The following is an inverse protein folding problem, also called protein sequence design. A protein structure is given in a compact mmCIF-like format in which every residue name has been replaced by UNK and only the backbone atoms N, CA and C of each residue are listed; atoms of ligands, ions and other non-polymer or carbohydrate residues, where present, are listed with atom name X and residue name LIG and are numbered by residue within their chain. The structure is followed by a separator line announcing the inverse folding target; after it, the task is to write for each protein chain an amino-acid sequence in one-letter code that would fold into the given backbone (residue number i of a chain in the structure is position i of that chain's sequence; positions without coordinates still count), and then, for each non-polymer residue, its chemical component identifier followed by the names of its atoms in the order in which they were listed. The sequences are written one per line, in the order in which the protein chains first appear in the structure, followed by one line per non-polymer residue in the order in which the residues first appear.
data_IF_868930280607
#
_entry.id   IF_868930280607
#
_cell.length_a   1.000
_cell.length_b   1.000
_cell.length_c   1.000
_cell.angle_alpha   90.00
_cell.angle_beta   90.00
_cell.angle_gamma   90.00
#
_symmetry.space_group_name_H-M   'P 1'
#
loop_
_entity.id
_entity.type
_entity.pdbx_description
1 polymer ?
#
# COMPACT_ATOMS: atom_id res chain seq x y z
N UNK A 1 46.93 39.37 -5.86
CA UNK A 1 47.52 40.06 -4.66
C UNK A 1 46.89 39.08 -3.67
N UNK A 2 47.50 38.52 -2.81
CA UNK A 2 47.11 38.12 -0.99
C UNK A 2 47.28 39.67 -0.68
N UNK A 3 46.34 39.88 0.63
CA UNK A 3 45.72 38.73 1.85
C UNK A 3 44.98 39.41 3.50
N UNK A 4 45.28 38.79 4.06
CA UNK A 4 44.94 38.59 5.56
C UNK A 4 43.98 39.39 6.04
N UNK A 5 43.13 38.87 6.98
CA UNK A 5 43.26 37.86 7.52
C UNK A 5 42.82 38.16 9.14
N UNK A 6 42.20 36.64 10.19
CA UNK A 6 42.12 36.49 11.33
C UNK A 6 41.43 37.27 11.97
N UNK A 7 41.04 36.79 13.45
CA UNK A 7 40.91 36.02 14.14
C UNK A 7 39.59 36.01 15.47
N UNK A 8 39.80 34.65 15.93
CA UNK A 8 40.19 33.40 16.83
C UNK A 8 39.03 32.82 17.64
N UNK A 9 39.19 31.40 17.80
CA UNK A 9 38.71 30.63 19.29
C UNK A 9 37.62 30.12 19.80
N UNK A 10 37.77 29.11 20.52
CA UNK A 10 38.58 28.14 20.82
C UNK A 10 38.44 26.73 21.17
N UNK A 11 38.88 25.69 20.47
CA UNK A 11 38.90 24.44 21.35
C UNK A 11 39.20 24.18 22.63
N UNK A 12 38.96 23.17 23.27
CA UNK A 12 39.83 22.38 24.73
C UNK A 12 38.58 21.48 25.02
N UNK A 13 39.10 20.78 25.51
CA UNK A 13 39.86 19.62 25.22
C UNK A 13 39.66 17.99 26.01
N UNK A 14 40.03 16.61 25.99
CA UNK A 14 40.40 15.87 26.54
C UNK A 14 40.03 15.48 28.20
N UNK A 15 39.24 14.37 28.87
CA UNK A 15 40.18 12.77 28.56
C UNK A 15 39.20 11.64 28.94
N UNK A 16 39.93 10.54 28.67
CA UNK A 16 39.06 9.03 29.18
C UNK A 16 39.81 8.43 30.56
N UNK A 17 39.36 7.16 31.05
CA UNK A 17 40.42 6.38 31.53
C UNK A 17 39.46 6.77 33.12
N UNK A 18 39.33 5.69 34.14
CA UNK A 18 39.71 4.54 34.47
C UNK A 18 38.67 3.50 34.91
N UNK A 19 39.48 2.32 35.16
CA UNK A 19 38.50 0.65 35.70
C UNK A 19 38.58 1.25 37.18
N UNK A 20 37.73 0.45 37.93
CA UNK A 20 37.98 -0.18 39.15
C UNK A 20 36.96 -1.49 39.66
N UNK A 21 37.63 -2.31 40.00
CA UNK A 21 37.25 -3.65 40.34
C UNK A 21 37.69 -4.29 41.76
N UNK A 22 36.93 -4.42 42.77
CA UNK A 22 37.34 -4.78 43.80
C UNK A 22 36.16 -6.05 44.55
N UNK A 23 37.25 -7.00 44.92
CA UNK A 23 36.33 -7.96 45.79
C UNK A 23 36.73 -8.20 47.00
N UNK A 24 36.27 -8.10 48.17
CA UNK A 24 36.66 -8.55 49.50
C UNK A 24 35.38 -9.17 50.01
N UNK A 25 35.65 -10.30 50.87
CA UNK A 25 35.24 -11.39 51.58
C UNK A 25 35.51 -11.16 53.23
N UNK A 26 35.04 -11.66 53.83
CA UNK A 26 35.10 -11.33 55.45
C UNK A 26 34.39 -11.69 55.94
N UNK A 27 34.00 -13.22 56.82
CA UNK A 27 33.97 -13.87 57.74
C UNK A 27 32.69 -13.59 59.04
N UNK A 28 31.58 -14.20 59.08
CA UNK A 28 31.32 -15.03 60.24
C UNK A 28 30.97 -14.27 61.80
N UNK A 29 30.12 -14.13 61.99
CA UNK A 29 29.76 -14.40 63.26
C UNK A 29 28.32 -14.86 63.80
N UNK A 30 28.23 -15.59 64.50
CA UNK A 30 26.63 -16.31 64.78
C UNK A 30 25.71 -15.43 66.36
N UNK A 31 24.68 -15.75 66.47
CA UNK A 31 24.10 -15.68 67.59
C UNK A 31 22.89 -15.65 67.37
N UNK A 32 21.32 -16.38 67.69
CA UNK A 32 20.16 -16.64 68.23
C UNK A 32 19.23 -16.43 67.19
N UNK A 33 18.83 -17.45 66.40
CA UNK A 33 17.26 -18.13 66.73
C UNK A 33 16.15 -17.09 67.17
N UNK A 34 15.22 -16.48 66.73
CA UNK A 34 13.41 -16.14 66.63
C UNK A 34 13.21 -16.92 65.46
N UNK A 35 12.70 -18.47 65.95
CA UNK A 35 11.63 -19.25 64.62
C UNK A 35 10.50 -18.65 65.14
N UNK A 36 10.13 -17.93 64.02
CA UNK A 36 8.79 -17.44 64.00
C UNK A 36 8.35 -18.48 62.59
N UNK A 37 7.51 -19.54 62.97
CA UNK A 37 6.64 -20.11 62.21
C UNK A 37 5.54 -19.62 61.60
N UNK A 38 5.39 -18.71 60.57
CA UNK A 38 4.65 -18.17 59.76
C UNK A 38 3.84 -19.13 59.28
N UNK A 39 2.38 -19.22 59.30
CA UNK A 39 1.88 -20.12 59.03
C UNK A 39 1.23 -19.49 57.29
N UNK A 40 2.10 -19.18 56.89
CA UNK A 40 1.33 -18.77 55.25
C UNK A 40 1.03 -20.15 54.20
N UNK A 41 -0.14 -20.07 54.68
CA UNK A 41 -1.12 -21.41 54.13
C UNK A 41 -1.20 -20.62 52.05
N UNK A 42 -0.30 -21.23 51.53
CA UNK A 42 -0.24 -21.05 50.21
C UNK A 42 -1.67 -21.60 49.83
N UNK A 43 -2.04 -20.98 49.42
CA UNK A 43 -2.94 -21.07 48.32
C UNK A 43 -2.74 -21.41 46.86
N UNK A 44 -1.82 -22.83 46.58
CA UNK A 44 -1.42 -23.18 45.22
C UNK A 44 -2.76 -23.37 44.38
N UNK A 45 -3.54 -23.11 43.99
CA UNK A 45 -4.61 -22.85 43.07
C UNK A 45 -3.91 -23.14 41.62
N UNK A 46 -4.13 -24.69 41.63
CA UNK A 46 -3.57 -25.70 40.71
C UNK A 46 -4.46 -25.53 39.89
N UNK A 47 -3.93 -24.38 39.00
CA UNK A 47 -4.61 -24.04 37.57
C UNK A 47 -4.68 -25.30 36.94
N UNK A 48 -5.78 -25.98 36.84
CA UNK A 48 -6.27 -27.37 35.80
C UNK A 48 -6.43 -26.71 34.26
N UNK A 49 -4.94 -27.14 33.41
CA UNK A 49 -5.22 -26.68 32.11
C UNK A 49 -5.94 -27.64 31.67
N UNK A 50 -6.49 -28.44 32.13
CA UNK A 50 -7.73 -29.12 31.48
C UNK A 50 -8.69 -29.18 31.09
N UNK A 51 -8.65 -27.35 30.70
CA UNK A 51 -10.12 -26.95 30.66
C UNK A 51 -9.84 -25.72 29.56
N UNK A 52 -8.87 -25.45 29.01
CA UNK A 52 -8.23 -24.60 27.94
C UNK A 52 -8.65 -25.58 26.76
N UNK A 53 -9.33 -24.62 26.15
CA UNK A 53 -10.14 -25.44 24.97
C UNK A 53 -8.78 -25.83 23.78
N UNK A 54 -8.32 -26.98 23.09
CA UNK A 54 -7.19 -26.75 22.37
C UNK A 54 -7.87 -25.70 21.26
N UNK A 55 -6.85 -24.52 21.07
CA UNK A 55 -7.01 -23.46 20.20
C UNK A 55 -6.81 -24.45 18.53
N UNK A 56 -8.42 -24.84 18.36
CA UNK A 56 -8.03 -25.68 16.57
C UNK A 56 -7.48 -24.43 15.84
N UNK A 57 -6.46 -25.40 15.12
CA UNK A 57 -5.36 -24.39 13.94
C UNK A 57 -5.83 -23.41 13.60
N UNK A 58 -5.69 -22.13 13.29
CA UNK A 58 -6.34 -20.92 12.89
C UNK A 58 -6.39 -21.57 11.50
N UNK A 59 -7.06 -21.67 10.62
CA UNK A 59 -7.47 -22.05 9.79
C UNK A 59 -6.51 -21.48 8.21
N UNK A 60 -5.03 -21.27 8.11
CA UNK A 60 -4.46 -20.35 7.33
C UNK A 60 -5.48 -19.89 5.77
N UNK A 61 -6.02 -18.05 6.13
CA UNK A 61 -6.53 -18.02 5.20
C UNK A 61 -6.16 -18.35 3.98
N UNK A 62 -7.36 -18.37 2.89
CA UNK A 62 -6.76 -18.72 1.69
C UNK A 62 -5.75 -18.15 0.87
N UNK A 63 -4.98 -18.45 -0.26
CA UNK A 63 -3.76 -17.95 -0.76
C UNK A 63 -3.98 -16.58 -1.29
N UNK A 64 -5.18 -16.47 -1.83
CA UNK A 64 -6.52 -15.32 -2.52
C UNK A 64 -6.38 -14.07 -1.83
N UNK A 65 -6.89 -14.86 -0.25
CA UNK A 65 -7.05 -13.39 0.88
C UNK A 65 -5.84 -12.95 1.90
N UNK A 66 -4.61 -13.48 1.36
CA UNK A 66 -3.42 -13.02 1.88
C UNK A 66 -2.57 -12.40 1.02
N UNK A 67 -2.93 -12.63 -0.79
CA UNK A 67 -2.46 -11.51 -1.71
C UNK A 67 -3.37 -10.45 -2.10
N UNK A 68 -4.69 -10.53 -1.37
CA UNK A 68 -5.17 -9.47 -1.42
C UNK A 68 -5.05 -8.60 -0.04
N UNK A 69 -5.07 -8.83 0.67
CA UNK A 69 -3.93 -8.06 1.93
C UNK A 69 -3.33 -7.28 1.70
N UNK A 70 -2.22 -7.85 0.89
CA UNK A 70 -0.82 -7.48 0.26
C UNK A 70 -1.01 -6.54 -0.75
N UNK A 71 -2.23 -6.03 -1.48
CA UNK A 71 -2.50 -5.69 -2.59
C UNK A 71 -3.03 -4.44 -2.12
N UNK A 72 -4.12 -4.59 -0.98
CA UNK A 72 -4.93 -3.63 -0.02
C UNK A 72 -3.46 -2.78 0.73
N UNK A 73 -2.51 -3.04 0.58
CA UNK A 73 -1.60 -2.47 1.37
C UNK A 73 -0.94 -1.47 0.46
N UNK A 74 -0.57 -1.89 -0.51
CA UNK A 74 0.58 -1.80 -1.78
C UNK A 74 -0.83 -0.47 -2.35
N UNK A 75 -1.67 -0.62 -2.35
CA UNK A 75 -2.76 0.82 -2.20
C UNK A 75 -2.52 1.81 -1.52
N UNK A 76 -2.39 1.10 -0.38
CA UNK A 76 -2.28 2.63 0.47
C UNK A 76 -0.59 2.90 0.78
N UNK A 77 0.38 2.37 0.02
CA UNK A 77 1.62 2.91 0.44
C UNK A 77 1.50 3.72 -1.17
N UNK A 78 0.85 3.20 -2.44
CA UNK A 78 1.09 4.17 -3.29
C UNK A 78 0.17 5.16 -3.00
N UNK A 79 -0.70 5.39 -2.66
CA UNK A 79 -1.00 7.39 -2.11
C UNK A 79 -0.64 8.01 -1.28
N UNK A 80 0.63 7.30 -0.66
CA UNK A 80 1.24 8.08 -0.15
C UNK A 80 2.71 8.29 -0.87
N UNK A 81 3.05 7.77 -1.92
CA UNK A 81 3.81 8.14 -2.93
C UNK A 81 5.16 7.36 -2.83
N UNK A 82 4.82 5.99 -1.39
CA UNK A 82 5.66 4.78 -1.24
C UNK A 82 6.42 3.64 -2.05
N UNK A 83 6.44 4.75 -3.23
CA UNK A 83 6.36 3.28 -3.86
C UNK A 83 7.10 1.96 -4.27
N UNK A 84 8.26 2.65 -3.55
CA UNK A 84 9.14 1.19 -3.17
C UNK A 84 8.66 -0.03 -2.13
N UNK A 85 7.57 0.60 -1.05
CA UNK A 85 7.33 -0.03 -0.32
C UNK A 85 6.12 -0.70 -1.11
N UNK A 86 5.59 -0.13 -1.77
CA UNK A 86 3.92 -0.54 -2.50
C UNK A 86 4.40 -1.75 -3.85
N UNK A 87 5.88 -1.90 -4.22
CA UNK A 87 6.43 -2.64 -5.07
C UNK A 87 6.44 -4.05 -4.32
N UNK A 88 7.23 -3.76 -2.68
CA UNK A 88 7.30 -4.79 -1.90
C UNK A 88 6.26 -5.73 -1.61
N UNK A 89 5.02 -4.80 -0.79
CA UNK A 89 3.94 -5.61 -0.59
C UNK A 89 3.43 -6.00 -1.88
N UNK A 90 3.13 -5.86 -2.94
CA UNK A 90 3.01 -6.12 -4.30
C UNK A 90 3.75 -7.52 -4.93
N UNK A 91 4.90 -7.51 -4.44
CA UNK A 91 5.66 -8.68 -4.69
C UNK A 91 5.59 -10.18 -3.20
N UNK A 92 4.89 -9.67 -2.55
CA UNK A 92 4.52 -10.13 -1.49
C UNK A 92 3.26 -10.89 -1.96
N UNK A 93 2.30 -10.11 -2.16
CA UNK A 93 0.97 -10.71 -3.16
C UNK A 93 1.33 -11.63 -3.87
N UNK A 94 2.30 -11.49 -4.79
CA UNK A 94 2.55 -12.51 -6.15
C UNK A 94 3.26 -13.49 -5.65
N UNK A 95 4.14 -13.28 -4.41
CA UNK A 95 4.42 -14.68 -3.85
C UNK A 95 3.57 -15.71 -3.17
N UNK A 96 2.27 -15.25 -2.89
CA UNK A 96 1.37 -16.32 -1.89
C UNK A 96 0.51 -16.26 -3.63
N UNK A 97 0.21 -15.44 -4.39
CA UNK A 97 -0.44 -15.69 -5.39
C UNK A 97 -0.16 -15.55 -6.97
N UNK A 98 0.42 -16.25 -7.57
CA UNK A 98 1.36 -15.78 -9.16
C UNK A 98 0.31 -15.16 -9.57
N UNK A 99 -1.23 -16.00 -9.74
CA UNK A 99 -2.04 -15.52 -10.58
C UNK A 99 -2.90 -14.39 -10.23
N UNK A 100 -2.76 -13.53 -8.79
CA UNK A 100 -3.83 -12.87 -8.65
C UNK A 100 -3.76 -11.21 -9.24
N UNK A 101 -4.59 -11.17 -9.81
CA UNK A 101 -4.58 -10.27 -11.31
C UNK A 101 -4.87 -8.67 -10.39
N UNK A 102 -5.55 -8.84 -9.23
CA UNK A 102 -5.47 -7.01 -8.66
C UNK A 102 -3.99 -6.31 -8.43
N UNK A 103 -2.84 -7.48 -8.01
CA UNK A 103 -1.96 -6.95 -7.86
C UNK A 103 -0.51 -6.96 -9.12
N UNK A 104 -0.84 -7.26 -9.79
CA UNK A 104 -0.54 -7.22 -11.34
C UNK A 104 -0.94 -5.64 -11.93
N UNK A 105 -2.33 -5.40 -11.78
CA UNK A 105 -2.91 -3.71 -12.27
C UNK A 105 -2.51 -2.74 -10.88
N UNK A 106 -2.14 -2.95 -9.72
CA UNK A 106 -1.22 -2.20 -8.97
C UNK A 106 0.21 -1.83 -8.93
N UNK A 107 0.60 -2.75 -9.58
CA UNK A 107 1.99 -3.23 -10.22
C UNK A 107 1.93 -1.67 -11.26
N UNK A 108 0.98 -1.83 -12.13
CA UNK A 108 0.96 -1.86 -13.44
C UNK A 108 0.88 0.10 -12.83
N UNK A 109 0.27 0.83 -12.26
CA UNK A 109 -0.37 1.66 -11.39
C UNK A 109 0.98 2.25 -10.97
N UNK A 110 1.81 1.53 -9.97
CA UNK A 110 3.01 2.08 -9.40
C UNK A 110 4.00 2.02 -10.55
N UNK A 111 4.29 1.53 -11.68
CA UNK A 111 5.44 1.32 -13.12
C UNK A 111 5.00 2.93 -13.37
N UNK A 112 3.26 3.43 -13.82
CA UNK A 112 3.05 4.09 -14.25
C UNK A 112 3.58 5.41 -13.83
N UNK A 113 3.12 5.67 -12.14
CA UNK A 113 3.74 6.70 -11.46
C UNK A 113 5.17 6.82 -11.54
N UNK A 114 6.10 6.07 -11.38
CA UNK A 114 7.83 5.97 -11.70
C UNK A 114 7.85 6.31 -13.20
N UNK A 115 7.31 6.50 -14.04
CA UNK A 115 7.82 6.46 -15.71
C UNK A 115 7.99 5.61 -16.05
N UNK A 116 8.05 3.82 -15.64
CA UNK A 116 8.42 2.97 -15.97
C UNK A 116 7.51 2.00 -17.40
N UNK A 117 7.52 2.96 -18.15
CA UNK A 117 6.56 2.82 -19.76
C UNK A 117 6.01 0.94 -19.67
N UNK A 118 7.54 0.80 -19.66
CA UNK A 118 7.23 -0.86 -20.10
C UNK A 118 6.96 -1.85 -19.41
N UNK A 119 7.72 -1.88 -17.95
CA UNK A 119 7.14 -2.66 -16.70
C UNK A 119 6.01 -2.16 -16.28
N UNK A 120 5.40 -1.03 -16.67
CA UNK A 120 4.06 -0.76 -16.17
C UNK A 120 3.05 -1.29 -17.39
N UNK A 121 3.03 -1.77 -18.81
CA UNK A 121 2.24 -1.97 -19.96
C UNK A 121 2.53 -4.01 -19.81
N UNK A 122 3.51 -4.57 -18.79
CA UNK A 122 3.45 -5.69 -19.05
C UNK A 122 2.92 -6.18 -17.81
N UNK A 123 2.74 -5.47 -17.17
CA UNK A 123 2.37 -5.47 -15.59
C UNK A 123 0.40 -5.99 -16.12
N UNK A 124 0.16 -4.00 -16.53
CA UNK A 124 -1.59 -4.45 -16.99
C UNK A 124 -1.76 -5.52 -18.15
N UNK A 125 -0.81 -5.97 -18.95
CA UNK A 125 -1.37 -7.01 -19.71
C UNK A 125 -1.45 -8.24 -19.37
N UNK A 126 -0.57 -8.98 -18.02
CA UNK A 126 -0.41 -9.57 -17.46
C UNK A 126 -1.94 -9.69 -16.50
N UNK A 127 -2.83 -8.29 -16.05
CA UNK A 127 -3.62 -8.47 -15.53
C UNK A 127 -5.18 -8.40 -15.81
N UNK A 128 -4.87 -8.37 -17.41
CA UNK A 128 -5.88 -8.18 -18.48
C UNK A 128 -6.04 -9.71 -19.04
N UNK A 129 -4.45 -10.57 -19.12
CA UNK A 129 -4.98 -12.07 -19.37
C UNK A 129 -5.04 -13.57 -18.28
N UNK A 130 -5.47 -12.54 -17.36
CA UNK A 130 -5.86 -12.95 -16.04
C UNK A 130 -7.33 -13.02 -15.55
N UNK A 131 -7.58 -11.74 -16.51
CA UNK A 131 -8.62 -11.03 -15.27
C UNK A 131 -9.64 -10.19 -17.11
N UNK A 132 -9.83 -10.95 -17.95
CA UNK A 132 -10.03 -10.22 -19.14
C UNK A 132 -11.21 -9.56 -19.49
N UNK A 133 -12.55 -9.30 -18.49
CA UNK A 133 -13.93 -8.70 -18.55
C UNK A 133 -13.68 -7.56 -17.12
N UNK A 134 -12.57 -7.38 -16.48
CA UNK A 134 -12.33 -6.79 -15.49
C UNK A 134 -12.53 -5.55 -15.62
N UNK A 135 -13.10 -4.14 -15.44
CA UNK A 135 -13.78 -3.38 -16.17
C UNK A 135 -12.45 -2.05 -15.07
N UNK A 136 -12.29 -2.10 -14.06
CA UNK A 136 -11.50 -1.36 -13.49
C UNK A 136 -9.50 -1.22 -14.10
N UNK A 137 -9.37 -3.09 -14.55
CA UNK A 137 -7.97 -3.10 -14.69
C UNK A 137 -7.89 -2.45 -16.13
N UNK A 138 -8.82 -2.34 -17.01
CA UNK A 138 -9.39 -1.71 -18.22
C UNK A 138 -9.59 -0.69 -18.19
N UNK A 139 -9.78 0.30 -17.15
CA UNK A 139 -9.52 1.45 -17.14
C UNK A 139 -8.24 2.19 -16.51
N UNK A 140 -7.69 1.31 -16.28
CA UNK A 140 -6.58 1.88 -15.32
C UNK A 140 -5.60 1.41 -16.57
N UNK A 141 -5.37 0.45 -17.54
CA UNK A 141 -4.72 0.23 -18.74
C UNK A 141 -5.19 1.03 -20.35
N UNK A 142 -6.41 1.45 -20.08
CA UNK A 142 -6.52 2.42 -20.87
C UNK A 142 -6.17 3.78 -20.76
N UNK A 143 -6.44 4.04 -19.46
CA UNK A 143 -5.79 5.71 -19.06
C UNK A 143 -4.36 5.69 -18.92
N UNK A 144 -3.10 4.46 -18.40
CA UNK A 144 -1.99 4.51 -18.82
C UNK A 144 -1.65 4.20 -20.76
N UNK A 145 -2.30 3.82 -21.27
CA UNK A 145 -2.41 4.33 -22.66
C UNK A 145 -2.78 5.24 -23.34
N UNK A 146 -3.52 6.05 -23.35
CA UNK A 146 -3.67 7.17 -23.31
C UNK A 146 -2.51 7.95 -22.88
N UNK A 147 -2.00 8.70 -21.56
CA UNK A 147 -1.12 9.25 -21.29
C UNK A 147 0.77 8.76 -21.45
N UNK A 148 0.64 7.51 -22.33
CA UNK A 148 1.84 7.38 -22.77
C UNK A 148 1.98 7.66 -24.30
N UNK A 149 0.87 8.25 -24.94
CA UNK A 149 0.83 8.35 -26.14
C UNK A 149 0.44 7.72 -27.08
N UNK A 150 -1.07 6.68 -26.53
CA UNK A 150 -1.43 5.62 -27.71
C UNK A 150 -3.07 5.56 -27.27
N UNK A 151 -3.28 7.06 -27.55
CA UNK A 151 -4.81 7.39 -27.20
C UNK A 151 -5.88 6.89 -27.91
N UNK A 152 -5.60 6.12 -29.41
CA UNK A 152 -6.90 5.08 -29.99
C UNK A 152 -6.67 3.92 -29.15
N UNK A 153 -5.88 3.51 -28.53
CA UNK A 153 -5.69 1.85 -28.13
C UNK A 153 -6.25 2.02 -26.85
N UNK A 154 -6.30 3.55 -25.78
CA UNK A 154 -6.45 3.69 -24.54
C UNK A 154 -7.97 3.86 -24.71
N UNK A 155 -8.70 4.44 -25.71
CA UNK A 155 -10.14 4.97 -25.96
C UNK A 155 -10.75 3.40 -25.76
N UNK A 156 -9.82 2.44 -26.56
CA UNK A 156 -11.08 1.34 -27.00
C UNK A 156 -10.78 0.83 -25.88
N UNK A 157 -9.83 0.31 -24.65
CA UNK A 157 -9.72 -0.32 -23.59
C UNK A 157 -11.03 0.63 -22.64
N UNK A 158 -10.64 1.84 -22.64
CA UNK A 158 -11.97 2.39 -21.63
C UNK A 158 -13.51 2.02 -21.89
N UNK A 159 -13.21 1.88 -23.56
CA UNK A 159 -14.95 1.58 -24.11
C UNK A 159 -15.26 0.24 -23.28
N UNK A 160 -14.21 -0.76 -23.45
CA UNK A 160 -14.75 -1.91 -22.90
C UNK A 160 -14.87 -1.93 -21.36
N UNK A 161 -14.24 -1.22 -20.56
CA UNK A 161 -14.48 -1.17 -19.38
C UNK A 161 -15.81 -0.13 -18.97
N UNK A 162 -16.61 0.73 -19.52
CA UNK A 162 -17.25 1.58 -19.25
C UNK A 162 -18.72 0.87 -19.92
N UNK A 163 -18.69 0.03 -21.07
CA UNK A 163 -19.88 -0.89 -21.37
C UNK A 163 -20.12 -1.99 -20.35
N UNK A 164 -19.47 -2.41 -19.84
CA UNK A 164 -19.31 -3.62 -18.60
C UNK A 164 -20.57 -3.40 -17.90
N UNK A 165 -22.03 -3.97 -17.99
CA UNK A 165 -22.65 -3.75 -17.13
C UNK A 165 -22.80 -4.19 -15.15
N UNK A 166 -21.44 -4.70 -15.17
CA UNK A 166 -20.89 -5.14 -13.68
C UNK A 166 -20.07 -4.04 -13.18
N UNK A 167 -20.09 -2.92 -13.95
CA UNK A 167 -18.73 -1.98 -13.75
C UNK A 167 -19.45 -0.81 -12.73
N UNK A 168 -18.92 -1.01 -11.79
CA UNK A 168 -19.64 0.08 -10.14
C UNK A 168 -18.93 1.49 -10.62
N UNK A 169 -18.30 1.87 -11.20
CA UNK A 169 -17.74 3.33 -12.04
C UNK A 169 -17.37 3.81 -13.46
N UNK A 170 -18.49 3.42 -14.57
CA UNK A 170 -18.35 3.14 -15.59
C UNK A 170 -18.21 5.07 -15.86
N UNK A 171 -18.41 5.92 -14.73
CA UNK A 171 -18.00 7.13 -14.99
C UNK A 171 -16.87 7.67 -14.56
N UNK A 172 -16.22 7.07 -13.72
CA UNK A 172 -14.43 7.06 -14.42
C UNK A 172 -13.90 7.20 -15.22
N UNK A 173 -14.29 5.63 -16.02
CA UNK A 173 -13.72 5.18 -17.25
C UNK A 173 -14.04 5.94 -18.78
N UNK A 174 -15.18 6.97 -18.46
CA UNK A 174 -16.01 7.89 -19.65
C UNK A 174 -15.12 8.95 -19.45
N UNK A 175 -14.69 9.11 -17.91
CA UNK A 175 -14.34 10.82 -17.99
C UNK A 175 -12.56 10.63 -18.13
N UNK A 176 -12.24 9.34 -18.12
CA UNK A 176 -10.90 9.19 -18.45
C UNK A 176 -10.79 9.14 -19.88
N UNK A 177 -11.71 8.85 -20.45
CA UNK A 177 -11.69 8.65 -22.33
C UNK A 177 -12.40 9.98 -22.84
N UNK A 178 -12.85 10.76 -21.81
CA UNK A 178 -13.37 12.43 -22.49
C UNK A 178 -11.75 13.19 -22.38
N UNK A 179 -11.11 12.62 -21.72
CA UNK A 179 -9.42 13.46 -21.10
C UNK A 179 -8.33 12.72 -22.36
N UNK A 180 -8.63 11.81 -22.78
CA UNK A 180 -8.04 10.84 -23.42
C UNK A 180 -8.36 11.65 -25.07
N UNK A 181 -9.89 11.36 -25.42
CA UNK A 181 -10.26 12.38 -26.32
C UNK A 181 -9.62 14.08 -26.77
N UNK A 182 -9.84 14.51 -25.83
CA UNK A 182 -9.11 16.13 -25.72
C UNK A 182 -7.64 16.16 -25.97
N UNK A 183 -7.39 15.27 -25.03
CA UNK A 183 -5.86 14.89 -25.20
C UNK A 183 -5.18 14.71 -26.87
N UNK A 184 -5.92 13.72 -27.62
CA UNK A 184 -6.06 13.22 -28.94
C UNK A 184 -6.30 14.08 -29.93
N UNK A 185 -6.89 15.90 -29.22
CA UNK A 185 -7.57 16.33 -30.60
C UNK A 185 -9.20 16.84 -30.94
N UNK A 186 -9.75 14.91 -30.70
CA UNK A 186 -11.03 14.93 -30.94
C UNK A 186 -11.99 15.86 -29.86
N UNK A 187 -12.11 16.45 -29.57
CA UNK A 187 -12.93 17.84 -29.09
C UNK A 187 -14.51 17.36 -29.38
N UNK A 188 -15.03 16.75 -30.21
CA UNK A 188 -16.40 16.46 -30.30
C UNK A 188 -16.60 14.96 -29.75
N UNK A 189 -15.94 14.14 -29.94
CA UNK A 189 -15.96 13.20 -28.94
C UNK A 189 -15.77 12.97 -27.44
N UNK A 190 -14.67 13.54 -27.35
CA UNK A 190 -14.31 14.01 -25.44
C UNK A 190 -16.16 14.91 -25.36
N UNK A 191 -16.37 15.64 -25.81
CA UNK A 191 -18.01 16.58 -25.21
C UNK A 191 -18.79 15.30 -25.43
N UNK A 192 -18.87 14.02 -26.17
CA UNK A 192 -20.24 13.46 -26.18
C UNK A 192 -19.46 12.32 -25.11
N UNK A 193 -18.26 11.75 -24.63
CA UNK A 193 -18.05 11.20 -23.16
C UNK A 193 -18.06 12.06 -21.89
N UNK A 194 -18.13 13.48 -22.03
CA UNK A 194 -18.29 14.38 -20.48
C UNK A 194 -19.43 14.11 -20.46
N UNK A 195 -20.83 14.28 -21.38
CA UNK A 195 -21.86 13.92 -21.09
C UNK A 195 -22.58 12.68 -20.92
N UNK A 196 -22.29 11.97 -21.16
CA UNK A 196 -21.99 10.40 -20.59
C UNK A 196 -21.38 10.44 -18.98
N UNK A 197 -20.39 10.76 -18.94
CA UNK A 197 -19.95 10.41 -17.74
C UNK A 197 -20.74 11.49 -16.27
N UNK A 198 -21.79 12.48 -17.24
CA UNK A 198 -21.98 13.51 -16.35
C UNK A 198 -23.78 12.71 -15.67
N UNK A 199 -24.20 11.75 -16.93
CA UNK A 199 -24.93 10.52 -16.20
C UNK A 199 -25.24 9.80 -14.95
N UNK A 200 -23.38 9.53 -14.92
CA UNK A 200 -23.18 8.43 -13.91
C UNK A 200 -22.64 9.85 -12.76
N UNK A 201 -23.01 10.68 -12.71
CA UNK A 201 -22.88 11.56 -11.65
C UNK A 201 -21.43 12.66 -11.46
N UNK A 202 -20.15 11.69 -12.38
CA UNK A 202 -19.04 12.79 -12.37
C UNK A 202 -19.42 14.28 -12.81
N UNK A 203 -18.88 15.43 -12.57
CA UNK A 203 -18.67 16.77 -12.33
C UNK A 203 -17.46 16.84 -12.66
N UNK A 204 -17.17 17.78 -13.79
CA UNK A 204 -16.08 18.08 -14.11
C UNK A 204 -15.73 19.61 -13.13
N UNK A 205 -16.20 19.49 -12.02
CA UNK A 205 -15.22 20.96 -11.41
C UNK A 205 -14.81 20.59 -10.53
N UNK A 206 -14.34 19.48 -9.74
CA UNK A 206 -13.19 18.90 -8.27
C UNK A 206 -12.45 18.69 -9.29
N UNK A 207 -10.79 18.69 -9.00
CA UNK A 207 -9.33 18.65 -9.31
C UNK A 207 -9.22 17.26 -8.53
N UNK A 208 -9.23 15.98 -9.46
CA UNK A 208 -8.84 14.69 -9.07
C UNK A 208 -7.53 14.78 -8.12
N UNK A 209 -7.57 14.94 -6.94
CA UNK A 209 -6.69 14.54 -6.10
C UNK A 209 -6.37 12.52 -5.63
N UNK A 210 -5.19 12.62 -5.58
CA UNK A 210 -4.94 10.86 -4.74
C UNK A 210 -5.96 10.64 -3.89
N UNK A 211 -6.22 11.06 -2.90
CA UNK A 211 -7.22 10.83 -2.05
C UNK A 211 -8.82 10.31 -2.62
N UNK A 212 -9.38 11.03 -3.92
CA UNK A 212 -10.23 10.55 -4.61
C UNK A 212 -10.13 9.64 -5.88
N UNK A 213 -8.74 9.18 -5.83
CA UNK A 213 -8.93 7.75 -7.12
C UNK A 213 -9.43 6.60 -6.80
N UNK A 214 -9.55 6.50 -5.28
CA UNK A 214 -10.27 4.96 -5.01
C UNK A 214 -11.36 5.00 -3.28
N UNK A 215 -12.18 6.37 -3.84
CA UNK A 215 -13.32 6.90 -2.94
C UNK A 215 -14.45 5.80 -3.28
N UNK A 216 -15.59 4.81 -3.15
CA UNK A 216 -16.49 4.41 -4.16
C UNK A 216 -17.70 5.83 -3.85
N UNK A 217 -18.08 5.99 -5.10
CA UNK A 217 -18.46 7.07 -5.09
C UNK A 217 -20.06 7.35 -4.46
N UNK A 218 -20.06 7.51 -3.18
CA UNK A 218 -21.30 7.76 -2.32
C UNK A 218 -22.16 8.31 -3.13
N UNK A 219 -22.10 8.95 -4.28
CA UNK A 219 -23.37 9.53 -4.69
C UNK A 219 -23.97 8.96 -5.90
N UNK A 220 -23.67 7.85 -6.51
CA UNK A 220 -24.78 7.17 -7.51
C UNK A 220 -26.03 7.50 -6.82
N UNK A 221 -27.03 8.01 -7.51
CA UNK A 221 -28.55 7.79 -7.75
C UNK A 221 -28.79 6.32 -7.22
N UNK A 222 -29.70 6.08 -6.34
CA UNK A 222 -30.56 5.02 -6.76
C UNK A 222 -31.21 4.59 -7.30
#
# INVERSE_FOLDING_TARGET
MRPIGWSSAGQNTSNPASQGCERGGGVTRIITSVFLVGLLAACTTTTNLAGVPEQKPVSKAPPESRARVHTELAALYYQQASFKTALAEIDAALRVDAAYAPAYDMRGLVYMQLGERVLASDSFRKAIDLTPNDPDVRNNYGWFLCTTGQPQAGLAQLELAWKNPLYDTPGRALANASRCADEAGDRAQAKILRERAAAYGETWNEPRTPENLLRPDNNSPK
#
